data_IF_026740445206
#
_entry.id   IF_026740445206
#
_cell.length_a   1.000
_cell.length_b   1.000
_cell.length_c   1.000
_cell.angle_alpha   90.00
_cell.angle_beta   90.00
_cell.angle_gamma   90.00
#
_symmetry.space_group_name_H-M   'P 1'
#
loop_
_entity.id
_entity.type
_entity.pdbx_description
1 polymer ?
#
# COMPACT_ATOMS: atom_id res chain seq x y z
N UNK A 1 1.70 -29.82 -15.11
CA UNK A 1 2.14 -28.80 -15.25
C UNK A 1 1.91 -28.37 -13.52
N UNK A 2 3.36 -27.63 -13.56
CA UNK A 2 3.74 -26.79 -12.09
C UNK A 2 2.77 -25.16 -12.14
N UNK A 3 2.28 -25.34 -11.29
CA UNK A 3 1.19 -23.84 -11.21
C UNK A 3 2.39 -22.97 -10.60
N UNK A 4 2.11 -21.18 -11.02
CA UNK A 4 3.08 -20.71 -10.46
C UNK A 4 2.10 -19.16 -10.23
N UNK A 5 2.19 -19.04 -9.34
CA UNK A 5 1.86 -17.32 -8.18
C UNK A 5 2.77 -16.12 -8.32
N UNK A 6 2.63 -15.68 -9.04
CA UNK A 6 3.29 -14.19 -8.99
C UNK A 6 2.74 -13.26 -7.92
N UNK A 7 3.57 -12.95 -6.79
CA UNK A 7 3.20 -12.05 -5.14
C UNK A 7 4.13 -10.92 -5.52
N UNK A 8 3.18 -9.78 -5.56
CA UNK A 8 4.31 -8.38 -5.72
C UNK A 8 4.05 -7.99 -3.84
N UNK A 9 5.50 -7.94 -3.90
CA UNK A 9 5.55 -7.28 -2.43
C UNK A 9 6.11 -6.00 -2.58
N UNK A 10 6.04 -5.08 -1.49
CA UNK A 10 6.83 -3.65 -1.21
C UNK A 10 7.53 -3.81 0.29
N UNK A 11 8.94 -3.58 0.07
CA UNK A 11 9.54 -3.83 1.64
C UNK A 11 9.39 -2.35 1.77
N UNK A 12 9.10 -2.18 3.47
CA UNK A 12 9.29 -0.88 3.91
C UNK A 12 10.15 -0.71 5.33
N UNK A 13 10.83 -0.09 5.01
CA UNK A 13 11.72 0.70 5.72
C UNK A 13 11.88 1.97 6.10
N UNK A 14 10.98 2.19 7.13
CA UNK A 14 10.90 3.64 7.66
C UNK A 14 12.08 4.27 8.60
N UNK A 15 12.83 5.59 7.92
CA UNK A 15 14.04 6.08 8.43
C UNK A 15 15.34 5.89 8.13
N UNK A 16 15.43 4.22 7.19
CA UNK A 16 16.27 3.98 6.50
C UNK A 16 17.05 4.96 4.95
N UNK A 17 16.45 4.51 4.29
CA UNK A 17 16.15 5.28 2.83
C UNK A 17 15.82 6.61 2.87
N UNK A 18 15.22 7.28 3.66
CA UNK A 18 15.15 8.93 4.03
C UNK A 18 14.64 8.92 5.47
N UNK A 19 14.69 10.39 6.03
CA UNK A 19 13.28 10.75 7.21
C UNK A 19 12.27 10.10 7.20
N UNK A 20 12.01 9.68 8.61
CA UNK A 20 10.96 8.95 8.87
C UNK A 20 9.63 9.20 8.19
N UNK A 21 9.55 10.56 8.88
CA UNK A 21 8.50 11.77 8.09
C UNK A 21 8.34 11.42 6.47
N UNK A 22 9.41 11.50 5.52
CA UNK A 22 9.05 11.62 4.04
C UNK A 22 9.00 10.49 3.67
N UNK A 23 9.48 9.44 3.82
CA UNK A 23 8.88 7.85 4.12
C UNK A 23 7.10 7.55 3.87
N UNK A 24 7.00 8.06 5.40
CA UNK A 24 5.68 7.63 5.95
C UNK A 24 4.89 8.67 4.93
N UNK A 25 5.03 10.07 4.81
CA UNK A 25 4.01 10.86 4.00
C UNK A 25 4.02 10.13 2.31
N UNK A 26 5.26 9.87 2.04
CA UNK A 26 5.15 9.36 0.63
C UNK A 26 4.45 7.97 0.41
N UNK A 27 4.10 7.30 1.27
CA UNK A 27 3.16 6.32 1.43
C UNK A 27 1.78 6.57 1.30
N UNK A 28 1.77 7.67 2.63
CA UNK A 28 0.51 8.78 2.88
C UNK A 28 -0.20 8.86 1.22
N UNK A 29 1.08 9.64 0.80
CA UNK A 29 0.15 10.35 -0.42
C UNK A 29 0.36 10.16 -1.68
N UNK A 30 1.22 8.82 -2.22
CA UNK A 30 1.32 8.36 -3.26
C UNK A 30 1.06 6.58 -3.38
N UNK A 31 1.95 5.66 -2.35
CA UNK A 31 1.84 4.60 -2.61
C UNK A 31 0.49 3.87 -2.36
N UNK A 32 -0.04 4.47 -0.90
CA UNK A 32 -1.61 4.18 -0.62
C UNK A 32 -2.75 4.10 -1.86
N UNK A 33 -2.75 5.18 -1.67
CA UNK A 33 -3.69 5.74 -2.96
C UNK A 33 -3.72 4.73 -4.28
N UNK A 34 -2.88 4.98 -4.83
CA UNK A 34 -2.33 4.54 -6.11
C UNK A 34 -2.57 2.84 -5.65
N UNK A 35 -2.62 2.01 -5.06
CA UNK A 35 -2.49 0.83 -5.23
C UNK A 35 -3.83 0.46 -4.91
N UNK A 36 -5.03 1.29 -4.02
CA UNK A 36 -5.98 1.56 -3.58
C UNK A 36 -6.77 1.49 -5.27
N UNK A 37 -6.52 2.47 -5.91
CA UNK A 37 -6.85 2.99 -7.51
C UNK A 37 -6.72 1.68 -8.51
N UNK A 38 -5.30 1.28 -8.36
CA UNK A 38 -5.22 0.06 -8.76
C UNK A 38 -6.31 -1.31 -8.69
N UNK A 39 -6.21 -1.59 -7.28
CA UNK A 39 -6.98 -2.78 -6.55
C UNK A 39 -8.66 -2.27 -6.90
N UNK A 40 -8.77 -1.04 -6.97
CA UNK A 40 -10.47 -0.91 -8.03
C UNK A 40 -10.73 -1.23 -9.59
N UNK A 41 -9.85 -1.06 -9.94
CA UNK A 41 -9.74 -0.78 -10.97
C UNK A 41 -9.82 -2.38 -11.69
N UNK A 42 -8.94 -3.25 -11.23
CA UNK A 42 -8.61 -4.31 -11.54
C UNK A 42 -9.47 -5.42 -10.90
N UNK A 43 -10.53 -5.06 -10.16
CA UNK A 43 -11.71 -5.60 -9.52
C UNK A 43 -12.27 -6.77 -10.01
N UNK A 44 -12.79 -6.12 -11.71
CA UNK A 44 -13.30 -7.07 -12.45
C UNK A 44 -12.75 -7.99 -13.71
N UNK A 45 -11.37 -7.80 -13.24
CA UNK A 45 -10.43 -8.26 -14.34
C UNK A 45 -10.06 -9.99 -13.56
N UNK A 46 -9.48 -10.91 -14.38
CA UNK A 46 -9.39 -12.35 -14.10
C UNK A 46 -8.00 -12.28 -13.23
N UNK A 47 -7.11 -11.32 -13.52
CA UNK A 47 -5.85 -11.42 -12.81
C UNK A 47 -6.44 -10.03 -11.76
N UNK A 48 -6.81 -10.25 -10.15
CA UNK A 48 -6.99 -9.38 -9.30
C UNK A 48 -5.15 -8.46 -9.33
N UNK A 49 -5.78 -7.07 -8.94
CA UNK A 49 -4.48 -7.00 -8.27
C UNK A 49 -4.78 -7.05 -6.54
N UNK A 50 -3.88 -7.59 -5.79
CA UNK A 50 -4.10 -8.29 -4.15
C UNK A 50 -2.63 -7.37 -3.91
N UNK A 51 -2.24 -6.56 -2.94
CA UNK A 51 -1.72 -5.74 -2.46
C UNK A 51 -1.72 -6.00 -0.46
N UNK A 52 -0.61 -6.86 -0.24
CA UNK A 52 -0.34 -7.07 1.20
C UNK A 52 0.40 -5.82 1.59
N UNK A 53 -0.21 -4.88 2.75
CA UNK A 53 0.40 -3.79 3.17
C UNK A 53 0.98 -4.45 4.75
N UNK A 54 1.68 -4.28 5.70
CA UNK A 54 1.99 -4.51 6.66
C UNK A 54 1.52 -3.21 7.18
N UNK A 55 1.66 -3.42 9.06
CA UNK A 55 0.71 -2.35 9.60
C UNK A 55 0.89 -0.51 9.23
N UNK A 56 1.53 -0.44 8.86
CA UNK A 56 1.68 1.28 8.34
C UNK A 56 0.40 1.69 7.82
N UNK A 57 -0.27 0.39 6.73
CA UNK A 57 -1.80 0.95 6.34
C UNK A 57 -3.02 1.07 6.83
N UNK A 58 -2.48 0.41 8.20
CA UNK A 58 -3.54 0.11 9.52
C UNK A 58 -3.16 1.64 10.21
N UNK A 59 -1.83 2.01 10.67
CA UNK A 59 -1.86 3.46 10.95
C UNK A 59 -2.20 4.75 10.33
N UNK A 60 -2.23 4.34 8.83
CA UNK A 60 -2.09 5.20 8.06
C UNK A 60 -3.81 5.73 8.09
N UNK A 61 -5.04 4.64 7.64
CA UNK A 61 -6.38 4.53 7.71
C UNK A 61 -6.65 5.52 9.11
N UNK A 62 -6.33 4.84 10.51
CA UNK A 62 -6.65 6.10 11.68
C UNK A 62 -6.09 7.02 11.36
N UNK A 63 -4.84 7.55 11.16
CA UNK A 63 -4.46 8.58 11.50
C UNK A 63 -5.68 9.75 10.36
N UNK A 64 -5.63 8.92 9.04
CA UNK A 64 -6.74 9.87 8.16
C UNK A 64 -8.24 10.01 8.85
N UNK A 65 -8.37 9.02 10.00
CA UNK A 65 -10.31 9.51 10.62
C UNK A 65 -9.92 9.97 11.34
N UNK A 66 -8.19 10.57 11.82
CA UNK A 66 -8.52 11.72 13.16
C UNK A 66 -8.22 12.98 12.64
N UNK A 67 -8.17 12.99 11.37
CA UNK A 67 -7.64 14.92 10.86
C UNK A 67 -8.99 15.17 10.34
N UNK A 68 -10.10 14.37 10.58
CA UNK A 68 -11.29 14.97 10.02
C UNK A 68 -12.54 15.40 11.27
N UNK A 69 -11.84 15.34 12.26
CA UNK A 69 -12.32 15.33 13.57
C UNK A 69 -11.56 16.57 14.57
#
# INVERSE_FOLDING_TARGET
MKKIFGLFKTHLDIGFTDMAKNVTENYMNHFLPNAMKIARQMRGEKERFIWTTGSLAWTAIYHTHRMHE
#
